data_IF_611327847217
#
_entry.id   IF_611327847217
#
_cell.length_a   1.000
_cell.length_b   1.000
_cell.length_c   1.000
_cell.angle_alpha   90.00
_cell.angle_beta   90.00
_cell.angle_gamma   90.00
#
_symmetry.space_group_name_H-M   'P 1'
#
loop_
_entity.id
_entity.type
_entity.pdbx_description
1 polymer ?
#
# COMPACT_ATOMS: atom_id res chain seq x y z
N UNK A 1 9.82 12.98 -26.03
CA UNK A 1 8.35 12.82 -26.40
C UNK A 1 7.84 12.73 -24.41
N UNK A 2 6.65 13.80 -24.31
CA UNK A 2 6.54 13.67 -23.02
C UNK A 2 4.73 12.54 -22.69
N UNK A 3 5.46 11.75 -21.88
CA UNK A 3 3.98 11.30 -21.07
C UNK A 3 2.80 12.12 -21.04
N UNK A 4 1.80 11.96 -21.07
CA UNK A 4 0.27 12.80 -20.94
C UNK A 4 0.42 12.63 -19.49
N UNK A 5 -0.85 13.69 -18.98
CA UNK A 5 -1.20 13.51 -17.77
C UNK A 5 -2.17 12.72 -17.56
N UNK A 6 -3.00 12.36 -18.39
CA UNK A 6 -4.06 10.65 -18.24
C UNK A 6 -3.30 9.34 -18.52
N UNK A 7 -2.33 9.01 -18.87
CA UNK A 7 -1.36 8.03 -19.37
C UNK A 7 -0.66 8.23 -17.67
N UNK A 8 -0.35 9.16 -17.29
CA UNK A 8 0.38 8.87 -15.53
C UNK A 8 -0.97 8.71 -14.54
N UNK A 9 -1.84 9.28 -14.87
CA UNK A 9 -2.94 8.48 -14.30
C UNK A 9 -3.62 7.41 -13.86
N UNK A 10 -3.86 7.32 -15.21
CA UNK A 10 -4.00 5.42 -15.37
C UNK A 10 -2.90 4.45 -14.80
N UNK A 11 -1.86 4.63 -15.12
CA UNK A 11 -0.48 4.15 -14.29
C UNK A 11 -1.02 4.09 -12.91
N UNK A 12 -0.29 5.05 -12.21
CA UNK A 12 -1.07 5.99 -10.51
C UNK A 12 -2.00 4.64 -10.64
N UNK A 13 -2.92 4.63 -10.99
CA UNK A 13 -4.53 3.72 -10.86
C UNK A 13 -4.31 2.54 -10.91
N UNK A 14 -3.80 2.39 -11.79
CA UNK A 14 -3.51 0.44 -11.52
C UNK A 14 -2.24 0.14 -10.66
N UNK A 15 -1.36 1.12 -10.37
CA UNK A 15 -0.04 0.61 -9.39
C UNK A 15 -1.01 0.61 -7.86
N UNK A 16 -1.81 1.57 -7.74
CA UNK A 16 -2.92 1.55 -6.07
C UNK A 16 -3.14 0.49 -6.13
N UNK A 17 -4.26 -0.03 -7.10
CA UNK A 17 -4.85 -1.06 -7.02
C UNK A 17 -3.99 -2.18 -6.80
N UNK A 18 -3.01 -2.36 -7.32
CA UNK A 18 -1.66 -3.63 -7.17
C UNK A 18 -1.36 -3.80 -6.06
N UNK A 19 -0.98 -2.59 -5.15
CA UNK A 19 -0.46 -2.32 -4.26
C UNK A 19 -1.89 -2.74 -3.00
N UNK A 20 -3.31 -2.35 -2.91
CA UNK A 20 -4.36 -2.97 -2.84
C UNK A 20 -4.25 -4.20 -2.79
N UNK A 21 -4.61 -4.51 -4.16
CA UNK A 21 -5.15 -5.95 -3.70
C UNK A 21 -3.73 -6.75 -3.13
N UNK A 22 -2.55 -6.58 -2.86
CA UNK A 22 -1.91 -7.35 -2.15
C UNK A 22 -1.81 -7.45 -0.80
N UNK A 23 -1.93 -6.00 -0.36
CA UNK A 23 -2.55 -5.85 1.00
C UNK A 23 -3.68 -7.09 1.38
N UNK A 24 -4.91 -6.84 0.51
CA UNK A 24 -6.49 -7.34 0.82
C UNK A 24 -6.22 -9.45 0.71
N UNK A 25 -4.47 -9.19 0.39
CA UNK A 25 -4.60 -11.05 0.42
C UNK A 25 -3.89 -11.42 1.87
N UNK A 26 -4.20 -10.29 2.87
CA UNK A 26 -3.14 -10.47 4.37
C UNK A 26 -2.48 -11.25 4.19
N UNK A 27 -1.32 -11.45 3.85
CA UNK A 27 0.18 -11.63 3.57
C UNK A 27 1.32 -10.54 3.07
N UNK A 28 2.11 -10.77 3.56
CA UNK A 28 3.36 -9.57 3.73
C UNK A 28 3.94 -10.17 2.26
N UNK A 29 3.63 -11.02 1.73
CA UNK A 29 4.55 -11.12 0.50
C UNK A 29 3.97 -10.04 -0.68
N UNK A 30 5.30 -9.70 -1.01
CA UNK A 30 5.04 -8.43 -2.03
C UNK A 30 5.59 -7.49 -1.85
N UNK A 31 5.38 -6.97 -0.47
CA UNK A 31 5.47 -5.69 -0.02
C UNK A 31 6.69 -5.10 -0.37
N UNK A 32 7.68 -5.32 -0.90
CA UNK A 32 8.95 -5.26 -1.40
C UNK A 32 9.26 -4.42 -2.69
N UNK A 33 7.78 -4.72 -3.25
CA UNK A 33 7.42 -4.33 -4.63
C UNK A 33 6.84 -2.56 -4.26
N UNK A 34 6.39 -2.20 -3.40
CA UNK A 34 6.22 -1.17 -2.91
C UNK A 34 6.39 -0.10 -2.03
N UNK A 35 7.68 -0.72 -1.17
CA UNK A 35 7.74 -0.23 0.14
C UNK A 35 9.77 -0.30 -0.32
N UNK A 36 10.22 0.70 -0.55
CA UNK A 36 11.99 0.94 -0.41
C UNK A 36 12.45 0.42 0.76
N UNK A 37 13.49 0.37 0.78
CA UNK A 37 14.47 -0.21 2.52
C UNK A 37 14.26 1.56 3.22
N UNK A 38 13.69 2.42 3.22
CA UNK A 38 13.98 3.83 4.16
C UNK A 38 12.63 3.95 3.81
N UNK A 39 11.52 3.00 3.65
CA UNK A 39 10.50 3.78 3.53
C UNK A 39 9.87 4.38 5.52
N UNK A 40 9.30 5.39 5.49
CA UNK A 40 8.60 5.44 6.41
C UNK A 40 6.92 5.23 6.55
N UNK A 41 6.25 4.62 6.96
CA UNK A 41 4.73 4.45 7.18
C UNK A 41 4.46 4.93 8.38
N UNK A 42 3.41 6.34 8.26
CA UNK A 42 2.68 6.95 9.56
C UNK A 42 1.33 6.12 9.12
N UNK A 43 1.11 6.65 10.75
CA UNK A 43 -0.46 6.79 10.58
C UNK A 43 -0.83 7.86 11.79
N UNK A 44 -2.01 8.15 12.09
CA UNK A 44 -2.16 9.51 12.54
C UNK A 44 -2.34 9.24 14.03
N UNK A 45 -2.08 8.06 14.58
CA UNK A 45 -2.92 7.78 15.91
C UNK A 45 -1.53 6.59 16.67
N UNK A 46 -0.42 6.25 15.14
CA UNK A 46 0.39 5.62 15.94
C UNK A 46 2.34 6.23 15.95
N UNK A 47 3.24 5.39 16.05
CA UNK A 47 4.57 5.40 15.70
C UNK A 47 4.88 5.47 14.40
N UNK A 48 5.95 5.76 13.90
CA UNK A 48 6.22 5.86 12.73
C UNK A 48 6.96 4.59 12.13
N UNK A 49 6.47 3.84 11.87
CA UNK A 49 7.16 2.51 10.90
C UNK A 49 8.46 2.89 10.07
N UNK A 50 9.43 2.23 10.78
CA UNK A 50 10.73 2.84 9.38
C UNK A 50 11.17 1.66 8.95
N UNK A 51 11.51 1.57 7.70
CA UNK A 51 12.22 0.78 6.90
C UNK A 51 11.19 -1.01 6.57
N UNK A 52 11.61 -1.50 5.46
CA UNK A 52 10.83 -2.55 4.90
C UNK A 52 10.46 -3.78 5.86
N UNK A 53 11.41 -4.05 6.52
CA UNK A 53 11.16 -4.63 7.78
C UNK A 53 10.77 -4.71 8.45
N UNK A 54 10.59 -3.46 9.18
CA UNK A 54 9.67 -2.85 10.13
C UNK A 54 8.12 -2.53 9.57
N UNK A 55 8.13 -2.35 8.73
CA UNK A 55 6.34 -2.26 8.02
C UNK A 55 6.55 -3.35 7.89
N UNK A 56 6.94 -4.84 7.37
CA UNK A 56 6.66 -6.15 7.42
C UNK A 56 6.31 -6.84 8.71
N UNK A 57 6.97 -6.28 9.85
CA UNK A 57 6.84 -6.66 11.06
C UNK A 57 5.51 -6.16 11.82
N UNK A 58 5.25 -5.08 11.41
CA UNK A 58 4.03 -4.46 11.48
C UNK A 58 2.96 -5.23 10.71
N UNK A 59 2.65 -5.26 9.71
CA UNK A 59 1.45 -5.90 8.84
C UNK A 59 1.48 -7.77 9.58
N UNK A 60 2.65 -7.91 9.70
CA UNK A 60 2.72 -9.83 10.51
C UNK A 60 1.86 -9.58 11.96
N UNK A 61 1.36 -8.42 12.36
CA UNK A 61 1.17 -8.32 13.63
C UNK A 61 -0.41 -7.83 13.19
N UNK A 62 -0.55 -7.55 12.45
CA UNK A 62 -2.15 -6.55 11.88
C UNK A 62 -3.03 -8.07 11.03
N UNK A 63 -2.34 -8.58 9.94
CA UNK A 63 -3.11 -9.70 9.07
C UNK A 63 -3.56 -10.71 9.93
N UNK A 64 -2.98 -11.31 10.55
CA UNK A 64 -3.57 -12.88 11.53
C UNK A 64 -4.76 -11.91 11.63
N UNK A 65 -5.19 -10.92 12.53
CA UNK A 65 -6.39 -10.78 13.21
C UNK A 65 -7.85 -10.40 12.52
N UNK A 66 -7.36 -10.34 11.52
CA UNK A 66 -8.33 -10.38 10.29
C UNK A 66 -8.99 -11.39 9.36
N UNK A 67 -10.47 -11.65 9.29
CA UNK A 67 -10.92 -12.83 8.61
C UNK A 67 -11.23 -11.97 7.01
N UNK A 68 -10.71 -11.34 6.94
CA UNK A 68 -10.72 -10.50 4.79
C UNK A 68 -10.72 -9.26 5.47
N UNK A 69 -10.17 -8.87 4.08
CA UNK A 69 -9.43 -7.43 4.14
C UNK A 69 -10.07 -6.48 2.69
N UNK A 70 -10.77 -5.73 2.38
CA UNK A 70 -11.08 -5.25 0.78
C UNK A 70 -11.01 -3.72 0.67
N UNK A 71 -9.66 -3.24 -0.13
CA UNK A 71 -9.34 -1.62 -0.26
C UNK A 71 -10.37 -1.68 -1.67
N UNK A 72 -11.08 -0.01 -1.47
CA UNK A 72 -11.85 0.23 -2.88
C UNK A 72 -11.71 1.42 -3.01
N UNK A 73 -11.14 1.96 -4.57
CA UNK A 73 -11.31 3.18 -4.97
C UNK A 73 -11.96 4.26 -5.10
N UNK A 74 -12.29 5.48 -3.91
CA UNK A 74 -13.66 5.90 -4.60
C UNK A 74 -13.22 7.30 -4.43
N UNK A 75 -14.09 7.92 -5.89
CA UNK A 75 -13.65 9.25 -6.14
C UNK A 75 -14.93 10.08 -4.92
N UNK A 76 -13.88 10.87 -4.61
CA UNK A 76 -14.14 11.95 -2.99
C UNK A 76 -15.41 12.76 -3.74
N UNK A 77 -15.13 13.33 -5.22
CA UNK A 77 -15.73 14.05 -5.73
C UNK A 77 -16.36 15.78 -5.34
N UNK A 78 -14.53 16.29 -5.61
CA UNK A 78 -14.56 17.88 -5.46
C UNK A 78 -14.62 18.78 -6.69
#
# INVERSE_FOLDING_TARGET
MGVSKDATRIATEALVLEFHATADSLTTDGLEKFYNKNAILRFGNEEEVKGLDGIRKFFEGVFPLLESMKHELVDVGM
#
